data_IF_480607298551
#
_entry.id   IF_480607298551
#
_cell.length_a   1.000
_cell.length_b   1.000
_cell.length_c   1.000
_cell.angle_alpha   90.00
_cell.angle_beta   90.00
_cell.angle_gamma   90.00
#
_symmetry.space_group_name_H-M   'P 1'
#
loop_
_entity.id
_entity.type
_entity.pdbx_description
1 polymer ?
#
# COMPACT_ATOMS: atom_id res chain seq x y z
N UNK A 1 -3.73 23.69 -42.53
CA UNK A 1 -5.33 23.18 -41.68
C UNK A 1 -4.75 22.26 -40.40
N UNK A 2 -4.84 22.55 -39.25
CA UNK A 2 -4.84 21.39 -38.02
C UNK A 2 -4.96 20.48 -38.34
N UNK A 3 -3.85 19.43 -37.71
CA UNK A 3 -4.24 18.05 -37.10
C UNK A 3 -3.59 17.73 -35.77
N UNK A 4 -4.95 16.65 -35.13
CA UNK A 4 -4.38 16.39 -33.66
C UNK A 4 -4.17 14.88 -33.80
N UNK A 5 -2.43 14.86 -33.61
CA UNK A 5 -1.95 13.39 -33.50
C UNK A 5 -2.35 12.50 -31.75
N UNK A 6 -2.52 11.27 -32.28
CA UNK A 6 -2.95 10.78 -30.64
C UNK A 6 -2.31 9.15 -31.19
N UNK A 7 -2.29 8.87 -29.68
CA UNK A 7 -1.75 7.63 -29.59
C UNK A 7 -2.58 6.29 -30.10
N UNK A 8 -1.87 5.92 -30.80
CA UNK A 8 -2.52 4.64 -31.24
C UNK A 8 -3.50 3.41 -30.62
N UNK A 9 -2.87 3.12 -29.51
CA UNK A 9 -2.89 2.09 -28.37
C UNK A 9 -4.47 3.27 -27.59
N UNK A 10 -4.00 4.22 -26.83
CA UNK A 10 -4.29 4.55 -26.01
C UNK A 10 -5.34 5.66 -26.51
N UNK A 11 -5.54 6.37 -27.41
CA UNK A 11 -6.00 7.32 -28.49
C UNK A 11 -5.61 8.52 -27.55
N UNK A 12 -5.07 9.08 -26.44
CA UNK A 12 -4.41 10.12 -26.14
C UNK A 12 -4.02 11.02 -26.81
N UNK A 13 -4.28 11.92 -27.06
CA UNK A 13 -3.56 13.63 -27.38
C UNK A 13 -2.36 13.41 -26.93
N UNK A 14 -1.42 13.44 -28.17
CA UNK A 14 -0.28 13.96 -28.46
C UNK A 14 0.36 15.22 -28.97
N UNK A 15 0.11 15.27 -29.56
CA UNK A 15 0.61 16.80 -30.02
C UNK A 15 -0.44 17.55 -31.14
N UNK A 16 -0.52 18.38 -31.41
CA UNK A 16 -0.99 19.77 -32.69
C UNK A 16 -0.44 19.92 -33.84
N UNK A 17 -0.48 19.86 -34.80
CA UNK A 17 0.86 20.29 -35.94
C UNK A 17 -0.27 20.61 -36.85
N UNK A 18 0.31 21.44 -38.10
CA UNK A 18 0.04 21.97 -39.66
C UNK A 18 0.02 20.52 -39.94
N UNK A 19 -1.29 20.22 -41.09
CA UNK A 19 -0.77 19.11 -42.19
C UNK A 19 -0.24 19.71 -43.29
N UNK A 20 0.02 18.63 -43.71
CA UNK A 20 1.30 18.61 -45.00
C UNK A 20 0.49 18.89 -46.38
N UNK A 21 0.23 19.77 -47.15
CA UNK A 21 -0.28 19.18 -48.18
C UNK A 21 0.43 18.34 -49.76
N UNK A 22 -0.49 18.22 -49.93
CA UNK A 22 -0.52 16.60 -51.22
C UNK A 22 0.35 17.41 -51.93
N UNK A 23 1.42 16.86 -52.88
CA UNK A 23 2.50 17.13 -53.65
C UNK A 23 1.55 16.96 -54.66
N UNK A 24 0.51 15.92 -55.00
CA UNK A 24 0.13 15.78 -56.49
C UNK A 24 -1.33 16.58 -56.40
N UNK A 25 -2.34 17.38 -55.37
CA UNK A 25 -3.50 17.76 -55.16
C UNK A 25 -3.74 19.31 -54.63
N UNK A 26 -3.39 20.24 -55.44
CA UNK A 26 -3.77 21.55 -54.54
C UNK A 26 -4.61 21.30 -53.69
N UNK A 27 -4.60 22.22 -52.63
CA UNK A 27 -5.91 22.21 -51.56
C UNK A 27 -6.51 21.09 -50.65
N UNK A 28 -5.54 20.03 -51.34
CA UNK A 28 -5.67 18.98 -49.95
C UNK A 28 -4.39 18.69 -49.61
N UNK A 29 -4.57 18.47 -48.02
CA UNK A 29 -4.08 17.51 -47.00
C UNK A 29 -3.99 16.83 -46.60
N UNK A 30 -2.61 16.03 -46.14
CA UNK A 30 -2.21 14.79 -46.21
C UNK A 30 -2.75 14.73 -44.37
N UNK A 31 -3.19 13.45 -43.74
CA UNK A 31 -3.76 12.63 -42.64
C UNK A 31 -2.62 11.96 -42.31
N UNK A 32 -1.74 12.20 -41.40
CA UNK A 32 -0.67 10.91 -41.15
C UNK A 32 -1.93 9.64 -40.14
N UNK A 33 -1.24 8.54 -40.58
CA UNK A 33 -1.51 7.87 -39.12
C UNK A 33 -2.16 8.24 -37.98
N UNK A 34 -2.97 7.62 -37.10
CA UNK A 34 -3.29 8.17 -35.51
C UNK A 34 -3.28 9.21 -35.51
N UNK A 35 -4.16 10.16 -36.41
CA UNK A 35 -4.04 12.06 -36.43
C UNK A 35 -5.36 11.85 -37.05
N UNK A 36 -6.55 12.59 -36.70
CA UNK A 36 -7.28 13.64 -37.11
C UNK A 36 -7.65 15.46 -37.04
N UNK A 37 -8.31 15.52 -38.49
CA UNK A 37 -8.75 16.95 -38.51
C UNK A 37 -9.72 17.69 -36.93
N UNK A 38 -10.28 16.12 -36.45
CA UNK A 38 -11.31 17.09 -35.26
C UNK A 38 -10.50 17.64 -34.00
N UNK A 39 -10.69 18.53 -33.75
CA UNK A 39 -10.29 19.48 -33.15
C UNK A 39 -10.77 19.23 -31.36
N UNK A 40 -9.92 18.60 -29.96
CA UNK A 40 -10.46 18.50 -29.05
C UNK A 40 -11.56 19.75 -28.16
N UNK A 41 -12.65 19.38 -27.90
CA UNK A 41 -13.10 20.30 -27.95
C UNK A 41 -12.92 19.98 -25.75
N UNK A 42 -13.54 21.29 -25.26
CA UNK A 42 -13.37 21.48 -23.78
C UNK A 42 -12.00 22.22 -23.10
N UNK A 43 -12.38 22.00 -22.14
CA UNK A 43 -10.90 22.14 -20.77
C UNK A 43 -10.62 20.99 -20.00
N UNK A 44 -9.46 20.75 -19.75
CA UNK A 44 -9.20 19.67 -19.02
C UNK A 44 -9.32 20.34 -17.98
N UNK A 45 -9.71 19.05 -16.67
CA UNK A 45 -9.98 19.56 -15.51
C UNK A 45 -8.56 19.00 -14.81
N UNK A 46 -7.68 18.67 -13.72
CA UNK A 46 -6.95 18.40 -12.96
C UNK A 46 -7.02 16.94 -12.97
N UNK A 47 -6.01 15.68 -13.22
CA UNK A 47 -6.06 14.67 -13.51
C UNK A 47 -7.08 14.03 -14.42
N UNK A 48 -7.09 15.12 -15.42
CA UNK A 48 -7.92 14.34 -17.13
C UNK A 48 -6.80 14.70 -18.67
N UNK A 49 -6.91 13.46 -19.69
CA UNK A 49 -6.53 13.66 -20.56
C UNK A 49 -7.50 13.90 -21.74
N UNK A 50 -7.40 14.26 -22.64
CA UNK A 50 -7.97 14.06 -24.22
C UNK A 50 -7.79 12.97 -24.86
N UNK A 51 -8.95 12.19 -25.28
CA UNK A 51 -8.66 10.68 -25.52
C UNK A 51 -9.25 11.02 -26.82
N UNK A 52 -8.81 10.15 -28.01
CA UNK A 52 -9.59 10.34 -29.66
C UNK A 52 -10.23 8.53 -29.44
N UNK A 53 -11.74 8.77 -29.49
CA UNK A 53 -12.34 7.27 -29.93
C UNK A 53 -12.31 7.41 -31.45
N UNK A 54 -11.49 6.06 -32.03
CA UNK A 54 -11.49 5.85 -33.53
C UNK A 54 -12.58 5.34 -34.42
N UNK A 55 -13.52 4.89 -32.97
CA UNK A 55 -14.55 4.09 -33.62
C UNK A 55 -15.84 4.90 -33.51
N UNK A 56 -15.88 5.95 -32.82
CA UNK A 56 -16.71 6.92 -32.46
C UNK A 56 -16.21 7.78 -32.97
N UNK A 57 -15.21 8.58 -33.50
CA UNK A 57 -14.47 9.20 -34.59
C UNK A 57 -14.95 10.80 -33.61
N UNK A 58 -14.30 10.66 -32.74
CA UNK A 58 -14.55 11.82 -31.65
C UNK A 58 -13.79 11.57 -30.49
N UNK A 59 -13.18 13.30 -29.85
CA UNK A 59 -12.96 13.07 -28.86
C UNK A 59 -13.54 12.89 -27.18
N UNK A 60 -12.83 12.69 -26.34
CA UNK A 60 -13.69 12.28 -24.85
C UNK A 60 -12.33 12.71 -24.32
N UNK A 61 -13.06 13.16 -22.83
CA UNK A 61 -12.26 13.47 -21.77
C UNK A 61 -12.22 12.59 -20.68
N UNK A 62 -11.19 11.80 -20.28
CA UNK A 62 -10.72 10.79 -19.93
C UNK A 62 -9.68 11.33 -18.18
N UNK A 63 -10.21 10.25 -17.05
CA UNK A 63 -9.15 10.38 -16.26
C UNK A 63 -7.89 9.85 -16.73
N UNK A 64 -6.92 10.90 -15.82
CA UNK A 64 -5.66 10.53 -16.10
C UNK A 64 -4.82 10.64 -14.70
N UNK A 65 -4.72 9.58 -13.46
CA UNK A 65 -4.03 9.81 -12.50
C UNK A 65 -2.31 9.01 -12.25
N UNK A 66 -1.98 9.05 -13.87
CA UNK A 66 -0.38 8.47 -13.95
C UNK A 66 -0.01 9.37 -13.35
N UNK A 67 1.14 9.33 -12.59
CA UNK A 67 2.34 9.95 -11.88
C UNK A 67 1.85 10.45 -10.13
N UNK A 68 0.38 10.25 -10.36
CA UNK A 68 -0.08 10.80 -8.90
C UNK A 68 -0.23 9.44 -8.23
N UNK A 69 0.21 10.12 -6.81
CA UNK A 69 0.45 9.07 -5.21
C UNK A 69 -1.01 8.39 -5.05
N UNK A 70 -1.15 7.48 -5.29
CA UNK A 70 -2.72 7.05 -4.78
C UNK A 70 -2.18 5.60 -4.03
N UNK A 71 -3.40 5.88 -3.05
CA UNK A 71 -3.51 5.13 -1.80
C UNK A 71 -4.96 3.78 -2.66
N UNK A 72 -4.83 2.15 -2.13
CA UNK A 72 -5.86 1.73 -1.99
C UNK A 72 -6.45 2.06 -0.55
N UNK A 73 -7.87 2.03 -0.95
CA UNK A 73 -8.94 2.33 0.52
C UNK A 73 -8.91 1.08 1.22
N UNK A 74 -8.84 0.11 0.69
CA UNK A 74 -8.28 -1.51 1.36
C UNK A 74 -7.83 -1.62 2.67
N UNK A 75 -6.30 -1.13 1.93
CA UNK A 75 -4.80 -1.55 2.73
C UNK A 75 -3.54 -0.48 3.21
N UNK A 76 -4.39 0.37 2.29
CA UNK A 76 -3.37 1.61 2.52
C UNK A 76 -2.51 1.53 1.41
N UNK A 77 -2.07 0.25 0.51
CA UNK A 77 -0.78 0.17 -0.37
C UNK A 77 -1.10 1.13 -1.47
N UNK A 78 0.21 1.31 -2.05
CA UNK A 78 0.55 2.44 -3.01
C UNK A 78 0.24 1.17 -4.74
N UNK A 79 -1.04 2.02 -5.29
CA UNK A 79 -1.94 1.53 -6.17
C UNK A 79 -1.68 2.51 -7.14
N UNK A 80 -1.45 2.09 -8.76
CA UNK A 80 -1.07 2.97 -9.88
C UNK A 80 -2.50 3.42 -11.12
N UNK A 81 -2.69 4.13 -11.22
CA UNK A 81 -3.94 4.13 -12.43
C UNK A 81 -3.15 3.94 -13.77
N UNK A 82 -3.65 3.26 -14.80
CA UNK A 82 -4.22 3.71 -16.26
C UNK A 82 -4.74 4.35 -16.76
N UNK A 83 -4.61 5.05 -17.98
CA UNK A 83 -5.24 6.42 -18.53
C UNK A 83 -6.34 5.76 -18.76
N UNK A 84 -7.38 6.69 -18.36
CA UNK A 84 -8.53 6.64 -18.43
C UNK A 84 -9.17 5.74 -17.42
N UNK A 85 -8.59 5.05 -15.85
CA UNK A 85 -8.82 4.49 -15.08
C UNK A 85 -9.27 5.57 -13.77
N UNK A 86 -10.55 5.49 -13.40
CA UNK A 86 -11.29 6.36 -12.07
C UNK A 86 -10.79 5.52 -10.91
N UNK A 87 -10.48 6.40 -9.88
CA UNK A 87 -10.33 6.36 -8.43
C UNK A 87 -11.27 5.12 -7.91
N UNK A 88 -12.51 5.11 -8.36
CA UNK A 88 -13.40 4.29 -7.77
C UNK A 88 -13.46 2.64 -8.50
N UNK A 89 -13.28 2.71 -9.94
CA UNK A 89 -12.95 1.81 -10.51
C UNK A 89 -12.13 0.84 -9.55
N UNK A 90 -11.17 1.41 -9.51
CA UNK A 90 -9.59 1.30 -8.74
C UNK A 90 -9.62 1.21 -7.05
N UNK A 91 -10.35 1.41 -6.78
CA UNK A 91 -10.92 1.38 -4.97
C UNK A 91 -9.46 2.17 -4.16
N UNK A 92 -9.52 2.84 -5.32
CA UNK A 92 -8.10 4.14 -4.56
C UNK A 92 -8.27 5.48 -4.48
N UNK A 93 -7.65 6.26 -3.77
CA UNK A 93 -7.82 7.95 -3.19
C UNK A 93 -6.53 8.09 -3.40
N UNK A 94 -6.15 9.92 -3.54
CA UNK A 94 -5.44 10.89 -3.68
C UNK A 94 -4.79 11.01 -1.79
N UNK A 95 -6.33 10.61 -1.21
CA UNK A 95 -5.97 11.33 0.61
C UNK A 95 -4.93 10.32 0.97
N UNK A 96 -3.51 10.94 1.69
CA UNK A 96 -2.85 10.01 2.33
C UNK A 96 -3.20 10.02 3.41
N UNK A 97 -3.08 8.20 4.08
CA UNK A 97 -3.14 7.69 5.59
C UNK A 97 -2.63 8.64 6.16
N UNK A 98 -3.19 8.97 7.77
CA UNK A 98 -2.04 9.62 8.74
C UNK A 98 -1.29 8.64 9.21
N UNK A 99 -1.84 7.35 9.58
CA UNK A 99 -1.74 6.35 10.91
C UNK A 99 -1.97 4.97 9.90
N UNK A 100 -1.15 4.33 10.76
CA UNK A 100 -1.33 2.17 10.50
C UNK A 100 -2.74 2.59 10.73
N UNK A 101 -2.91 2.94 11.65
CA UNK A 101 -4.75 2.37 12.30
C UNK A 101 -5.46 2.89 11.23
N UNK A 102 -5.06 3.66 10.42
CA UNK A 102 -6.71 4.56 9.72
C UNK A 102 -7.47 3.44 9.02
N UNK A 103 -8.52 3.81 8.71
CA UNK A 103 -9.70 3.02 7.95
C UNK A 103 -10.00 3.72 6.85
N UNK A 104 -10.65 3.35 5.86
CA UNK A 104 -11.29 4.18 5.11
C UNK A 104 -12.56 4.26 4.90
N UNK A 105 -13.54 5.78 5.70
CA UNK A 105 -14.57 5.96 5.84
C UNK A 105 -15.34 6.28 4.25
N UNK A 106 -16.02 5.39 4.18
CA UNK A 106 -16.85 5.79 2.55
C UNK A 106 -18.02 6.74 3.06
N UNK A 107 -18.78 6.92 4.05
CA UNK A 107 -19.61 7.78 4.27
C UNK A 107 -19.47 9.42 4.41
N UNK A 108 -17.61 9.34 4.96
CA UNK A 108 -16.93 10.46 4.85
C UNK A 108 -15.85 10.76 3.57
N UNK A 109 -15.57 9.51 2.89
CA UNK A 109 -14.87 10.10 1.86
C UNK A 109 -13.55 10.34 2.45
N UNK A 110 -12.75 9.88 3.58
CA UNK A 110 -11.52 10.24 4.39
C UNK A 110 -11.26 8.81 5.10
N UNK A 111 -9.91 9.00 5.55
CA UNK A 111 -9.45 8.28 6.24
C UNK A 111 -9.68 8.29 7.52
N UNK A 112 -10.27 7.58 8.50
CA UNK A 112 -10.32 7.50 10.01
C UNK A 112 -9.15 6.79 11.02
N UNK A 113 -9.57 7.15 11.93
CA UNK A 113 -8.32 6.38 13.35
C UNK A 113 -9.32 5.06 13.27
N UNK A 114 -9.09 4.01 13.45
CA UNK A 114 -9.69 2.86 14.12
C UNK A 114 -9.40 2.44 14.84
N UNK A 115 -9.64 2.54 16.49
CA UNK A 115 -9.07 2.18 17.91
C UNK A 115 -8.88 0.75 17.65
N UNK A 116 -10.01 -0.06 17.46
CA UNK A 116 -10.30 -1.86 17.16
C UNK A 116 -9.00 -2.13 16.14
N UNK A 117 -8.94 -1.34 15.32
CA UNK A 117 -7.43 -1.86 14.23
C UNK A 117 -6.27 -2.00 15.28
N UNK A 118 -5.97 -0.83 15.91
CA UNK A 118 -4.93 -0.09 16.50
C UNK A 118 -4.65 -1.51 17.54
N UNK A 119 -5.98 -1.68 18.27
CA UNK A 119 -5.94 -2.86 19.52
C UNK A 119 -5.61 -4.40 18.84
N UNK A 120 -5.94 -4.55 17.77
CA UNK A 120 -5.57 -5.65 16.65
C UNK A 120 -4.29 -6.17 16.49
N UNK A 121 -3.72 -4.71 15.91
CA UNK A 121 -2.48 -4.51 15.13
C UNK A 121 -1.27 -4.95 16.47
N UNK A 122 -1.57 -3.77 17.79
CA UNK A 122 -0.49 -4.21 18.90
C UNK A 122 -0.47 -5.88 19.40
N UNK A 123 -1.94 -6.00 19.34
CA UNK A 123 -1.99 -7.78 19.99
C UNK A 123 -1.12 -8.58 19.37
N UNK A 124 -1.25 -8.66 17.67
CA UNK A 124 -0.36 -9.36 16.99
C UNK A 124 0.85 -8.99 17.09
N UNK A 125 1.33 -7.64 17.23
CA UNK A 125 2.69 -7.75 17.51
C UNK A 125 2.95 -7.80 18.37
N UNK A 126 2.18 -7.98 20.00
CA UNK A 126 2.79 -7.98 21.07
C UNK A 126 3.29 -9.61 21.00
N UNK A 127 1.89 -10.56 20.75
CA UNK A 127 1.56 -12.18 20.76
C UNK A 127 3.26 -12.85 19.95
N UNK A 128 3.41 -12.33 18.97
CA UNK A 128 4.83 -12.43 17.74
C UNK A 128 5.97 -12.12 18.94
N UNK A 129 6.34 -10.97 19.20
CA UNK A 129 7.12 -10.66 20.04
C UNK A 129 7.28 -12.03 21.25
N UNK A 130 6.84 -11.91 22.48
CA UNK A 130 6.37 -13.18 23.21
C UNK A 130 6.17 -14.33 22.70
N UNK A 131 5.94 -15.03 21.70
CA UNK A 131 6.05 -16.41 21.39
C UNK A 131 7.97 -16.08 20.51
N UNK A 132 8.72 -15.31 20.00
CA UNK A 132 9.79 -15.75 20.15
C UNK A 132 10.59 -15.05 21.36
N UNK A 133 9.94 -14.81 22.36
CA UNK A 133 10.97 -14.83 23.35
C UNK A 133 10.62 -15.62 24.31
N UNK A 134 9.46 -16.29 24.47
CA UNK A 134 9.38 -17.82 25.20
C UNK A 134 10.20 -18.98 24.26
N UNK A 135 10.37 -19.24 23.12
CA UNK A 135 11.16 -19.98 21.92
C UNK A 135 12.67 -19.92 22.70
N UNK A 136 13.29 -18.30 22.59
CA UNK A 136 14.35 -18.48 23.35
C UNK A 136 14.57 -18.69 25.10
N UNK A 137 13.35 -18.82 25.60
CA UNK A 137 13.49 -19.04 26.77
C UNK A 137 13.36 -20.78 27.36
N UNK A 138 12.50 -21.40 25.85
CA UNK A 138 12.35 -22.76 26.14
C UNK A 138 14.09 -23.29 25.73
N UNK A 139 14.54 -22.90 24.50
CA UNK A 139 15.90 -23.56 24.69
C UNK A 139 16.99 -23.39 26.08
N UNK A 140 17.23 -22.41 26.54
CA UNK A 140 18.19 -21.94 27.47
C UNK A 140 17.35 -22.93 28.61
N UNK A 141 16.38 -23.30 29.01
CA UNK A 141 15.60 -24.08 29.85
C UNK A 141 15.80 -25.39 29.75
N UNK A 142 15.63 -25.46 28.72
CA UNK A 142 16.28 -27.07 28.03
C UNK A 142 17.92 -27.93 28.30
N UNK A 143 18.18 -26.72 27.90
CA UNK A 143 19.73 -27.21 27.93
C UNK A 143 20.55 -27.69 29.47
N UNK A 144 19.69 -26.05 30.18
CA UNK A 144 19.76 -26.31 31.98
C UNK A 144 19.40 -27.30 32.73
N UNK A 145 17.94 -27.26 32.03
CA UNK A 145 17.60 -29.12 32.44
C UNK A 145 17.99 -30.20 32.74
N UNK A 146 18.86 -29.96 31.34
CA UNK A 146 19.14 -31.52 30.92
C UNK A 146 20.93 -31.78 31.81
N UNK A 147 21.01 -30.56 32.21
CA UNK A 147 22.51 -30.69 32.55
C UNK A 147 22.53 -31.13 34.42
N UNK A 148 20.83 -30.32 34.76
CA UNK A 148 20.74 -30.60 36.23
C UNK A 148 20.47 -32.26 35.93
N UNK A 149 19.22 -32.90 35.10
CA UNK A 149 19.41 -34.31 35.13
C UNK A 149 20.39 -35.45 35.04
N UNK A 150 21.16 -34.75 34.18
CA UNK A 150 22.48 -35.46 34.36
C UNK A 150 23.48 -35.26 35.44
N UNK A 151 23.30 -34.23 36.40
CA UNK A 151 23.78 -34.21 37.78
C UNK A 151 25.05 -33.85 37.73
N UNK A 152 25.31 -33.11 36.50
CA UNK A 152 27.10 -32.02 35.75
C UNK A 152 27.01 -30.34 35.83
N UNK A 153 25.19 -30.61 36.21
CA UNK A 153 25.19 -28.51 36.72
C UNK A 153 25.93 -28.07 37.62
N UNK A 154 25.98 -27.19 37.61
CA UNK A 154 26.56 -25.99 38.46
C UNK A 154 25.97 -25.30 39.26
N UNK A 155 26.27 -24.52 40.36
CA UNK A 155 25.54 -23.63 41.34
C UNK A 155 25.18 -22.45 40.64
N UNK A 156 25.84 -21.96 39.53
CA UNK A 156 25.34 -20.83 38.85
C UNK A 156 24.28 -21.14 38.03
N UNK A 157 24.79 -22.20 37.31
CA UNK A 157 23.84 -22.56 36.13
C UNK A 157 22.22 -22.80 36.87
N UNK A 158 22.65 -23.40 38.22
CA UNK A 158 21.04 -23.70 39.05
C UNK A 158 20.24 -23.09 39.23
N UNK A 159 21.19 -20.98 39.80
CA UNK A 159 20.86 -20.14 39.83
C UNK A 159 19.61 -19.59 38.08
N UNK A 160 20.61 -19.59 37.56
CA UNK A 160 19.92 -19.04 35.73
C UNK A 160 19.04 -20.11 35.38
N UNK A 161 19.06 -21.53 35.97
CA UNK A 161 17.88 -21.91 35.44
C UNK A 161 16.25 -21.91 36.20
N UNK A 162 16.73 -21.29 37.54
CA UNK A 162 15.29 -20.48 38.69
C UNK A 162 14.97 -19.55 37.40
N UNK A 163 15.71 -18.34 36.86
CA UNK A 163 15.45 -17.34 36.40
C UNK A 163 15.19 -17.44 35.34
N UNK A 164 15.71 -18.50 34.50
CA UNK A 164 14.98 -18.56 33.12
C UNK A 164 13.64 -18.77 32.90
N UNK A 165 13.63 -20.03 34.23
CA UNK A 165 11.67 -20.44 34.27
C UNK A 165 10.92 -19.54 34.55
N UNK A 166 11.52 -18.45 35.70
CA UNK A 166 10.48 -17.53 36.05
C UNK A 166 10.00 -16.28 35.16
N UNK A 167 11.33 -16.19 34.20
CA UNK A 167 10.45 -15.19 33.10
C UNK A 167 9.88 -16.08 31.87
N UNK A 168 10.05 -17.08 32.01
CA UNK A 168 9.29 -18.08 30.96
C UNK A 168 7.54 -17.57 31.22
N UNK A 169 7.69 -17.97 33.13
CA UNK A 169 6.20 -17.59 33.72
C UNK A 169 5.92 -16.28 33.22
N UNK A 170 6.71 -15.52 33.61
CA UNK A 170 6.24 -13.79 33.72
C UNK A 170 5.95 -13.49 31.48
N UNK A 171 6.58 -13.95 31.11
CA UNK A 171 5.80 -13.97 29.58
C UNK A 171 4.78 -14.27 29.27
N UNK A 172 4.15 -16.06 29.64
CA UNK A 172 2.85 -16.57 29.47
C UNK A 172 2.01 -15.24 30.62
N UNK A 173 2.01 -14.34 31.10
CA UNK A 173 1.37 -13.57 31.82
C UNK A 173 1.14 -12.10 31.43
N UNK A 174 1.48 -11.60 29.82
CA UNK A 174 1.77 -11.37 29.52
C UNK A 174 0.73 -10.40 28.87
N UNK A 175 -0.64 -11.23 28.37
CA UNK A 175 -2.00 -10.83 28.19
C UNK A 175 -2.51 -10.76 29.27
N UNK A 176 -2.28 -11.16 30.44
CA UNK A 176 -3.54 -10.82 31.70
C UNK A 176 -2.59 -9.23 32.08
N UNK A 177 -2.08 -8.09 31.35
CA UNK A 177 -1.90 -7.16 32.04
C UNK A 177 -2.95 -6.17 32.12
N UNK A 178 -3.38 -5.60 32.30
CA UNK A 178 -4.62 -4.36 32.47
C UNK A 178 -4.52 -3.51 31.37
N UNK A 179 -3.35 -3.15 30.86
CA UNK A 179 -3.20 -2.38 29.32
C UNK A 179 -3.01 -2.98 28.92
N UNK A 180 -2.68 -4.71 28.54
CA UNK A 180 -2.61 -5.28 27.06
C UNK A 180 -3.94 -5.32 26.52
N UNK A 181 -3.38 -4.80 24.79
CA UNK A 181 -2.30 -4.96 24.35
C UNK A 181 -1.36 -3.70 24.19
N UNK A 182 -2.30 -2.45 24.53
CA UNK A 182 -1.57 -1.18 23.96
C UNK A 182 -0.48 -0.98 24.77
N UNK A 183 -0.60 -1.27 26.08
CA UNK A 183 1.15 -0.99 26.82
C UNK A 183 1.34 -2.37 27.49
N UNK A 184 2.43 -2.60 27.09
CA UNK A 184 2.99 -3.97 28.02
C UNK A 184 4.19 -3.79 28.53
N UNK A 185 4.47 -4.53 29.68
CA UNK A 185 5.49 -4.22 30.09
C UNK A 185 6.10 -5.65 30.41
N UNK A 186 7.46 -5.83 29.96
CA UNK A 186 8.33 -7.16 29.62
C UNK A 186 9.20 -7.28 30.74
N UNK A 187 9.10 -8.54 30.97
CA UNK A 187 10.46 -9.22 32.10
C UNK A 187 11.52 -8.95 31.68
N UNK A 188 12.48 -8.64 32.47
CA UNK A 188 13.88 -8.39 32.49
C UNK A 188 14.03 -9.79 31.94
N UNK A 189 14.86 -10.12 30.76
CA UNK A 189 15.41 -11.07 30.13
C UNK A 189 16.79 -11.31 31.23
N UNK A 190 17.11 -12.74 31.74
CA UNK A 190 17.92 -13.26 32.34
C UNK A 190 19.56 -13.42 31.45
N UNK A 191 20.66 -12.77 31.95
CA UNK A 191 21.88 -13.27 31.55
C UNK A 191 22.42 -15.07 30.58
#
# INVERSE_FOLDING_TARGET
MLIYNYNGNTGELLSQEEADQSPLEDGIFLLPANATFIKPEGSLGEFQAFCFNSALNAWGIVPDYRGVTLYSKNDKSLVFAALGESLDEINATTIHPTSEYDVWDTTSGTWVYSKDLEVLLKKDLVDKNVESLLLDANVKISILSDADELGIITQLEKSKLIEWKTYRILLSRISEQENYPLIVEYPIKPE
#
